data_IF_013663020715
#
_entry.id   IF_013663020715
#
_cell.length_a   1.000
_cell.length_b   1.000
_cell.length_c   1.000
_cell.angle_alpha   90.00
_cell.angle_beta   90.00
_cell.angle_gamma   90.00
#
_symmetry.space_group_name_H-M   'P 1'
#
loop_
_entity.id
_entity.type
_entity.pdbx_description
1 polymer ?
#
# COMPACT_ATOMS: atom_id res chain seq x y z
N UNK A 1 6.14 14.57 1.63
CA UNK A 1 5.03 13.33 2.47
C UNK A 1 3.83 13.85 2.20
N UNK A 2 3.74 15.25 2.73
CA UNK A 2 1.95 15.26 2.21
C UNK A 2 1.63 15.43 0.74
N UNK A 3 2.86 16.12 0.03
CA UNK A 3 2.14 16.06 -0.93
C UNK A 3 1.79 14.45 -2.40
N UNK A 4 2.26 13.35 -1.79
CA UNK A 4 1.98 12.44 -2.21
C UNK A 4 0.58 11.87 -1.67
N UNK A 5 0.39 11.93 -0.24
CA UNK A 5 -0.86 11.59 0.24
C UNK A 5 -2.05 12.52 -0.77
N UNK A 6 -1.73 13.62 -0.64
CA UNK A 6 -2.69 14.78 -1.10
C UNK A 6 -2.93 14.10 -2.93
N UNK A 7 -2.50 13.47 -3.30
CA UNK A 7 -2.41 12.84 -4.76
C UNK A 7 -3.73 11.76 -4.76
N UNK A 8 -4.21 10.94 -3.83
CA UNK A 8 -4.57 9.98 -3.58
C UNK A 8 -6.40 10.35 -3.12
N UNK A 9 -7.35 10.32 -4.19
CA UNK A 9 -8.60 10.21 -4.05
C UNK A 9 -9.32 9.18 -4.03
N UNK A 10 -9.73 8.67 -2.79
CA UNK A 10 -10.15 8.10 -2.14
C UNK A 10 -11.94 8.13 -2.40
N UNK A 11 -12.53 7.07 -2.68
CA UNK A 11 -13.90 7.43 -2.81
C UNK A 11 -14.77 5.81 -1.28
N UNK A 12 -15.17 6.51 -0.18
CA UNK A 12 -16.18 5.73 0.62
C UNK A 12 -16.62 5.13 0.51
N UNK A 13 -16.41 3.66 0.52
CA UNK A 13 -18.12 2.87 0.05
C UNK A 13 -18.55 2.58 1.63
N UNK A 14 -19.14 3.17 1.67
CA UNK A 14 -20.76 3.15 3.13
C UNK A 14 -20.89 1.89 3.37
N UNK A 15 -21.38 0.87 2.65
CA UNK A 15 -22.26 0.04 3.19
C UNK A 15 -21.04 -1.29 2.26
N UNK A 16 -21.21 -2.32 3.41
CA UNK A 16 -21.15 -3.30 2.93
C UNK A 16 -21.83 -4.79 2.36
N UNK A 17 -23.00 -3.99 2.30
CA UNK A 17 -24.15 -4.93 1.23
C UNK A 17 -24.23 -4.09 -0.05
N UNK A 18 -23.25 -2.97 -0.22
CA UNK A 18 -22.99 -2.63 -1.73
C UNK A 18 -22.21 -3.67 -2.13
N UNK A 19 -23.11 -3.37 -3.76
CA UNK A 19 -22.08 -3.93 -4.62
C UNK A 19 -21.24 -2.85 -5.55
N UNK A 20 -20.66 -1.68 -5.19
CA UNK A 20 -19.58 -1.09 -5.53
C UNK A 20 -18.43 -1.56 -5.49
N UNK A 21 -17.97 -2.56 -4.85
CA UNK A 21 -16.31 -3.12 -4.74
C UNK A 21 -16.57 -3.99 -6.13
N UNK A 22 -17.67 -4.33 -7.09
CA UNK A 22 -17.67 -5.03 -8.44
C UNK A 22 -17.30 -4.28 -9.19
N UNK A 23 -16.91 -3.15 -9.05
CA UNK A 23 -16.53 -2.28 -10.26
C UNK A 23 -15.09 -2.13 -9.62
N UNK A 24 -14.54 -2.79 -9.28
CA UNK A 24 -12.93 -3.06 -8.91
C UNK A 24 -12.05 -4.01 -9.19
N UNK A 25 -11.05 -4.16 -9.16
CA UNK A 25 -10.01 -5.37 -9.90
C UNK A 25 -9.24 -6.38 -8.46
N UNK A 26 -9.29 -5.60 -7.90
CA UNK A 26 -7.98 -6.27 -6.80
C UNK A 26 -8.95 -5.68 -4.93
N UNK A 27 -8.87 -6.24 -4.16
CA UNK A 27 -8.43 -5.65 -2.49
C UNK A 27 -7.80 -5.62 -1.84
N UNK A 28 -7.18 -4.71 -0.94
CA UNK A 28 -5.89 -5.02 -0.37
C UNK A 28 -6.86 -5.10 1.23
N UNK A 29 -5.99 -5.14 2.57
CA UNK A 29 -6.02 -4.54 3.04
C UNK A 29 -5.77 -3.84 3.27
N UNK A 30 -6.72 -2.75 4.27
CA UNK A 30 -6.19 -1.17 4.83
C UNK A 30 -5.52 -1.49 6.37
N UNK A 31 -3.72 -1.40 6.44
CA UNK A 31 -3.17 -1.79 7.27
C UNK A 31 -3.18 -0.47 8.59
N UNK A 32 -3.31 -0.75 10.14
CA UNK A 32 -3.07 -0.18 10.83
C UNK A 32 -1.89 0.82 10.65
N UNK A 33 -1.55 2.06 11.29
CA UNK A 33 -0.28 2.60 11.17
C UNK A 33 -0.50 4.24 10.37
N UNK A 34 0.40 4.30 10.46
CA UNK A 34 0.49 5.98 9.55
C UNK A 34 1.00 5.56 8.10
N UNK A 35 0.80 6.87 7.29
CA UNK A 35 1.19 6.99 5.69
C UNK A 35 2.27 7.35 5.80
N UNK A 36 3.16 7.05 4.75
CA UNK A 36 4.54 7.12 4.90
C UNK A 36 5.02 7.10 3.29
N UNK A 37 6.03 7.61 2.93
CA UNK A 37 6.76 7.65 1.71
C UNK A 37 8.51 7.09 2.40
N UNK A 38 8.66 6.09 1.63
CA UNK A 38 10.22 5.71 1.38
C UNK A 38 11.08 6.51 0.19
N UNK A 39 12.37 7.10 0.55
CA UNK A 39 12.99 7.77 -0.60
C UNK A 39 14.14 6.70 -0.30
N UNK A 40 14.36 6.35 -1.38
CA UNK A 40 15.97 6.04 -1.64
C UNK A 40 16.76 6.60 -2.67
N UNK A 41 18.08 6.33 -2.38
CA UNK A 41 18.83 7.30 -3.49
C UNK A 41 19.70 5.88 -4.18
N UNK A 42 19.50 4.98 -3.92
CA UNK A 42 20.19 3.78 -4.47
C UNK A 42 21.74 3.17 -3.89
N UNK A 43 21.21 3.95 -2.75
CA UNK A 43 22.27 3.49 -1.31
C UNK A 43 21.98 3.63 -0.17
N UNK A 44 20.93 4.60 0.20
CA UNK A 44 20.51 4.78 1.42
C UNK A 44 19.14 4.82 1.29
N UNK A 45 17.88 4.53 1.65
CA UNK A 45 16.77 4.95 2.02
C UNK A 45 16.47 5.56 3.82
N UNK A 46 15.17 6.18 3.02
CA UNK A 46 14.40 7.29 4.60
C UNK A 46 13.09 7.07 4.61
N UNK A 47 12.63 6.47 5.22
CA UNK A 47 11.16 6.49 5.69
C UNK A 47 10.43 7.68 6.34
N UNK A 48 9.69 8.62 5.80
CA UNK A 48 9.26 10.11 6.00
C UNK A 48 7.73 10.14 6.02
N UNK A 49 7.37 10.35 7.20
CA UNK A 49 5.94 10.41 8.35
C UNK A 49 5.68 12.11 7.82
N UNK A 50 4.48 12.29 7.84
CA UNK A 50 3.90 13.67 7.86
C UNK A 50 5.23 14.66 9.16
N UNK A 51 5.17 13.76 9.86
CA UNK A 51 6.17 14.09 11.14
C UNK A 51 7.36 14.26 11.31
N UNK A 52 7.84 14.03 10.30
CA UNK A 52 9.09 13.90 9.82
C UNK A 52 9.76 12.26 9.48
N UNK A 53 11.22 12.26 9.57
CA UNK A 53 11.89 11.09 9.76
C UNK A 53 11.89 10.27 10.46
N UNK A 54 11.06 8.52 10.40
CA UNK A 54 11.00 7.65 10.91
C UNK A 54 12.39 6.65 10.92
N UNK A 55 12.88 6.32 9.79
CA UNK A 55 13.42 5.14 9.87
C UNK A 55 14.59 5.33 8.90
N UNK A 56 16.06 4.99 9.02
CA UNK A 56 16.93 4.63 7.40
C UNK A 56 17.45 3.12 7.64
N UNK A 57 17.91 3.03 7.00
CA UNK A 57 18.46 2.07 6.06
C UNK A 57 19.23 1.67 4.78
N UNK A 58 19.88 0.95 5.06
CA UNK A 58 20.65 0.79 3.05
C UNK A 58 19.76 0.04 2.28
N UNK A 59 19.66 0.56 1.08
CA UNK A 59 19.08 -0.05 -0.41
C UNK A 59 19.56 0.29 -1.40
N UNK A 60 19.37 -0.92 -2.28
CA UNK A 60 20.20 -0.55 -3.48
C UNK A 60 19.98 -0.28 -4.55
N UNK A 61 18.20 0.35 -4.89
CA UNK A 61 17.54 0.21 -5.38
C UNK A 61 16.84 1.67 -5.64
N UNK A 62 17.10 2.86 -6.02
CA UNK A 62 17.00 4.24 -6.31
C UNK A 62 15.60 4.31 -6.41
N UNK A 63 14.40 4.65 -5.56
CA UNK A 63 12.97 4.46 -5.89
C UNK A 63 12.40 5.46 -4.71
N UNK A 64 10.72 5.69 -4.82
CA UNK A 64 10.02 6.37 -4.04
C UNK A 64 8.69 5.02 -4.27
N UNK A 65 8.63 5.03 -2.60
CA UNK A 65 7.42 4.23 -2.53
C UNK A 65 6.23 4.63 -1.81
N UNK A 66 4.93 4.86 -1.80
CA UNK A 66 4.14 5.28 -0.52
C UNK A 66 3.63 3.97 -0.23
N UNK A 67 3.18 3.60 1.54
CA UNK A 67 2.49 2.63 2.37
C UNK A 67 2.33 3.18 3.47
N UNK A 68 2.04 2.05 4.09
CA UNK A 68 1.88 1.93 5.62
C UNK A 68 2.72 1.63 6.63
N UNK A 69 3.19 2.03 7.66
CA UNK A 69 4.27 1.79 9.17
C UNK A 69 3.47 1.67 9.90
N UNK A 70 3.62 0.52 10.07
CA UNK A 70 2.66 -0.30 11.26
C UNK A 70 3.49 -1.26 12.08
N UNK A 71 3.13 -1.55 13.36
CA UNK A 71 3.76 -2.35 14.07
C UNK A 71 3.10 -3.81 14.17
N UNK A 72 3.93 -5.25 14.11
CA UNK A 72 3.57 -6.22 13.93
C UNK A 72 4.66 -7.16 15.04
N UNK A 73 3.68 -7.71 16.30
CA UNK A 73 4.81 -8.48 17.44
C UNK A 73 5.77 -7.52 17.86
N UNK A 74 5.70 -6.17 17.98
CA UNK A 74 7.06 -5.84 18.42
C UNK A 74 7.83 -5.42 17.21
N UNK A 75 7.86 -5.82 16.14
CA UNK A 75 8.64 -5.05 15.18
C UNK A 75 8.02 -4.23 14.31
N UNK A 76 8.53 -3.10 13.46
CA UNK A 76 8.17 -2.46 12.83
C UNK A 76 7.88 -2.74 10.84
N UNK A 77 7.23 -2.59 10.73
CA UNK A 77 7.09 -2.67 9.04
C UNK A 77 6.32 -1.77 7.87
N UNK A 78 6.88 -1.74 7.42
CA UNK A 78 6.44 -0.86 5.74
C UNK A 78 6.08 -1.49 4.73
N UNK A 79 4.77 -1.45 4.64
CA UNK A 79 3.86 -2.22 3.71
C UNK A 79 3.65 -1.03 2.53
N UNK A 80 4.38 -1.04 1.27
CA UNK A 80 4.20 0.21 0.67
C UNK A 80 2.73 -0.87 -0.61
N UNK A 81 2.01 0.51 -1.20
CA UNK A 81 0.90 -0.10 -1.78
C UNK A 81 1.01 0.30 -2.73
N UNK A 82 2.14 1.43 -3.21
CA UNK A 82 2.31 1.96 -4.46
C UNK A 82 4.11 2.47 -4.92
N UNK A 83 4.28 2.42 -5.81
CA UNK A 83 4.94 3.07 -6.66
C UNK A 83 4.73 4.32 -7.38
N UNK A 84 6.10 5.15 -6.79
CA UNK A 84 6.09 6.69 -7.08
C UNK A 84 6.89 6.92 -8.68
N UNK A 85 8.21 6.45 -8.47
CA UNK A 85 9.83 6.50 -8.95
C UNK A 85 10.57 4.95 -8.56
N UNK A 86 11.04 4.68 -9.89
CA UNK A 86 12.35 4.04 -9.95
C UNK A 86 13.34 4.55 -10.91
N UNK A 87 14.33 4.50 -10.45
CA UNK A 87 15.99 4.91 -11.10
C UNK A 87 15.21 6.16 -11.64
N UNK A 88 15.04 6.81 -11.20
CA UNK A 88 14.49 8.38 -11.94
C UNK A 88 13.72 8.72 -12.96
N UNK A 89 13.01 7.23 -13.15
CA UNK A 89 11.43 6.94 -13.51
C UNK A 89 10.27 7.58 -13.27
N UNK A 90 9.48 8.84 -13.52
CA UNK A 90 8.38 8.93 -12.80
C UNK A 90 7.21 7.98 -13.36
N UNK A 91 6.86 6.81 -12.54
CA UNK A 91 5.89 6.08 -12.82
C UNK A 91 4.41 6.57 -12.37
N UNK A 92 3.90 7.66 -11.96
CA UNK A 92 2.52 8.33 -11.54
C UNK A 92 2.01 8.44 -12.84
N UNK A 93 1.83 8.19 -14.27
CA UNK A 93 1.13 8.14 -15.17
C UNK A 93 1.03 6.80 -16.13
N UNK A 94 1.92 6.02 -15.63
CA UNK A 94 1.37 4.43 -15.40
C UNK A 94 0.25 4.09 -15.08
N UNK A 95 -0.04 2.86 -15.69
CA UNK A 95 -1.20 2.01 -14.80
C UNK A 95 -0.64 1.49 -13.68
N UNK A 96 -1.21 0.77 -12.64
CA UNK A 96 -0.90 0.02 -11.09
C UNK A 96 -0.47 -0.91 -11.73
N UNK A 97 -1.55 -2.00 -12.69
CA UNK A 97 -0.34 -3.12 -12.91
C UNK A 97 1.23 -3.00 -13.45
N UNK A 98 1.55 -2.00 -14.35
CA UNK A 98 2.89 -1.58 -14.60
C UNK A 98 3.57 -0.94 -13.58
N UNK A 99 3.15 -0.09 -12.68
CA UNK A 99 3.85 -0.04 -11.66
C UNK A 99 4.69 -1.19 -10.71
N UNK A 100 3.90 -1.76 -10.48
CA UNK A 100 3.99 -2.94 -9.61
C UNK A 100 4.75 -4.10 -10.28
N UNK A 101 4.50 -4.18 -11.78
CA UNK A 101 5.00 -5.20 -12.34
C UNK A 101 6.88 -4.83 -12.44
N UNK A 102 7.04 -3.32 -12.98
CA UNK A 102 8.20 -2.61 -13.08
C UNK A 102 9.12 -3.12 -11.19
N UNK A 103 8.84 -3.03 -10.18
CA UNK A 103 9.27 -2.91 -9.05
C UNK A 103 9.61 -4.82 -8.72
N UNK A 104 8.53 -5.36 -9.14
CA UNK A 104 8.20 -6.67 -8.28
C UNK A 104 9.97 -7.78 -8.70
N UNK A 105 11.03 -7.18 -9.80
CA UNK A 105 12.06 -7.89 -9.84
C UNK A 105 12.73 -8.19 -8.84
N UNK A 106 12.87 -6.83 -8.11
CA UNK A 106 13.74 -6.19 -7.21
C UNK A 106 12.91 -6.90 -5.46
N UNK A 107 11.76 -7.17 -5.61
CA UNK A 107 11.11 -7.74 -4.29
C UNK A 107 11.74 -9.40 -4.13
N UNK A 108 11.68 -9.87 -5.85
CA UNK A 108 12.02 -11.19 -5.74
C UNK A 108 13.26 -11.51 -5.73
N UNK A 109 14.16 -10.55 -5.86
CA UNK A 109 15.71 -10.63 -5.82
C UNK A 109 16.39 -10.26 -4.82
N UNK A 110 15.37 -10.20 -3.57
CA UNK A 110 15.69 -9.83 -2.39
C UNK A 110 16.41 -8.43 -1.82
N UNK A 111 16.64 -7.30 -3.33
CA UNK A 111 17.01 -6.33 -2.81
C UNK A 111 16.95 -4.86 -2.02
N UNK A 112 15.70 -5.42 -1.33
CA UNK A 112 14.99 -4.40 -0.85
C UNK A 112 15.42 -4.67 0.49
N UNK A 113 14.97 -3.91 2.31
CA UNK A 113 15.17 -4.18 3.36
C UNK A 113 13.77 -5.15 3.56
N UNK A 114 14.18 -6.49 4.78
CA UNK A 114 13.46 -6.93 5.50
C UNK A 114 11.97 -6.12 5.65
N UNK A 115 11.88 -5.60 6.24
CA UNK A 115 11.03 -4.53 6.90
C UNK A 115 10.19 -3.93 5.96
N UNK A 116 10.65 -3.89 4.81
CA UNK A 116 9.66 -3.58 3.41
C UNK A 116 9.42 -4.72 2.75
N UNK A 117 8.06 -4.46 2.58
CA UNK A 117 7.14 -5.35 1.91
C UNK A 117 6.07 -4.77 1.48
N UNK A 118 5.77 -5.50 0.13
CA UNK A 118 4.30 -5.34 -0.44
C UNK A 118 2.88 -5.54 -0.59
N UNK A 119 2.19 -4.49 -0.32
CA UNK A 119 1.09 -5.03 0.12
C UNK A 119 0.79 -5.89 -1.24
N UNK A 120 -0.16 -7.27 -0.79
CA UNK A 120 -0.20 -7.84 -1.93
C UNK A 120 -1.99 -7.99 -2.18
N UNK A 121 -2.15 -8.00 -2.93
CA UNK A 121 -3.80 -7.76 -4.09
C UNK A 121 -4.34 -9.23 -3.64
N UNK A 122 -5.26 -9.42 -3.75
CA UNK A 122 -6.39 -10.69 -3.91
C UNK A 122 -7.59 -10.11 -4.57
N UNK A 123 -7.96 -11.17 -5.72
CA UNK A 123 -9.52 -10.81 -6.67
C UNK A 123 -10.21 -10.16 -5.94
N UNK A 124 -10.91 -9.01 -6.37
CA UNK A 124 -11.80 -8.39 -5.66
C UNK A 124 -13.44 -9.53 -5.36
N UNK A 125 -14.00 -10.62 -6.00
CA UNK A 125 -14.57 -11.42 -5.89
C UNK A 125 -14.63 -12.28 -4.38
N UNK A 126 -13.01 -11.98 -3.42
CA UNK A 126 -13.06 -12.79 -2.18
C UNK A 126 -13.43 -11.40 -1.21
N UNK A 127 -13.75 -10.64 -1.51
CA UNK A 127 -13.43 -9.01 -0.67
C UNK A 127 -14.67 -9.83 0.75
N UNK A 128 -15.71 -10.08 0.32
CA UNK A 128 -16.17 -10.67 1.38
C UNK A 128 -16.30 -11.37 2.61
N UNK A 129 -15.12 -12.49 2.32
CA UNK A 129 -15.01 -13.60 2.92
C UNK A 129 -13.73 -13.24 3.69
N UNK A 130 -12.77 -12.57 2.81
CA UNK A 130 -11.54 -11.52 3.76
C UNK A 130 -12.33 -10.73 4.63
N UNK A 131 -12.98 -9.78 4.55
CA UNK A 131 -13.81 -8.99 5.07
C UNK A 131 -14.12 -9.95 6.73
N UNK A 132 -14.97 -10.67 6.23
CA UNK A 132 -15.83 -11.35 7.68
C UNK A 132 -14.28 -12.12 8.26
N UNK A 133 -13.81 -12.61 7.67
CA UNK A 133 -12.63 -13.52 8.15
C UNK A 133 -11.52 -13.26 9.03
N UNK A 134 -11.16 -11.89 8.11
CA UNK A 134 -9.57 -11.21 8.11
C UNK A 134 -9.46 -9.78 8.83
N UNK A 135 -10.87 -9.23 8.38
CA UNK A 135 -10.80 -7.82 9.13
C UNK A 135 -11.53 -7.42 10.22
N UNK A 136 -13.03 -8.16 10.15
CA UNK A 136 -13.70 -7.75 11.29
C UNK A 136 -13.34 -8.72 12.16
N UNK A 137 -12.66 -9.55 12.14
CA UNK A 137 -12.10 -10.34 13.29
C UNK A 137 -10.78 -9.99 13.56
N UNK A 138 -9.96 -9.71 14.31
CA UNK A 138 -7.87 -10.03 14.47
C UNK A 138 -7.62 -11.35 13.38
N UNK A 139 -7.23 -10.63 12.71
CA UNK A 139 -5.97 -12.34 12.02
C UNK A 139 -4.90 -11.98 12.26
N UNK A 140 -4.87 -13.16 12.88
CA UNK A 140 -2.60 -13.26 13.17
C UNK A 140 -2.58 -12.32 14.27
N UNK A 141 -3.03 -11.70 14.89
CA UNK A 141 -2.74 -10.21 16.00
C UNK A 141 -2.80 -9.37 15.11
N UNK A 142 -3.02 -8.89 14.10
CA UNK A 142 -3.64 -7.70 13.59
C UNK A 142 -4.61 -7.00 13.31
N UNK A 143 -5.23 -6.28 13.89
CA UNK A 143 -5.81 -5.59 13.19
C UNK A 143 -6.38 -4.57 12.24
N UNK A 144 -6.31 -5.15 11.13
CA UNK A 144 -6.74 -4.52 10.37
C UNK A 144 -7.62 -3.45 10.18
N UNK A 145 -7.78 -1.92 9.63
CA UNK A 145 -8.77 -1.01 9.69
C UNK A 145 -9.80 -0.75 8.81
N UNK A 146 -9.70 -1.93 7.58
CA UNK A 146 -10.23 -2.14 6.54
C UNK A 146 -10.16 -2.84 5.61
N UNK A 147 -10.62 -2.41 4.58
CA UNK A 147 -10.53 -2.87 2.44
C UNK A 147 -10.34 -1.46 1.95
N UNK A 148 -9.39 -2.12 1.03
CA UNK A 148 -9.17 -1.00 0.02
C UNK A 148 -9.06 -1.72 -1.28
N UNK A 149 -9.78 -1.05 -2.31
CA UNK A 149 -10.28 -1.74 -3.54
C UNK A 149 -9.61 -0.85 -4.48
N UNK A 150 -9.09 -0.96 -5.52
CA UNK A 150 -8.34 -1.10 -6.60
C UNK A 150 -8.78 -1.42 -8.20
N UNK A 151 -8.18 -0.44 -9.16
CA UNK A 151 -7.80 -1.18 -10.73
C UNK A 151 -7.01 -1.31 -11.50
N UNK A 152 -6.44 -1.84 -11.89
CA UNK A 152 -5.13 -2.55 -12.43
C UNK A 152 -4.91 -1.38 -13.16
N UNK A 153 -6.12 -0.60 -14.41
CA UNK A 153 -5.65 0.61 -15.31
C UNK A 153 -5.28 1.74 -14.40
N UNK A 154 -5.56 1.97 -13.41
CA UNK A 154 -5.48 3.52 -12.88
C UNK A 154 -4.55 3.99 -12.49
N UNK A 155 -4.10 5.40 -13.06
CA UNK A 155 -2.80 5.92 -12.90
C UNK A 155 -2.83 6.02 -11.25
N UNK A 156 -1.73 6.69 -10.84
CA UNK A 156 -1.47 7.30 -9.28
C UNK A 156 -2.43 7.53 -8.56
N UNK A 157 -2.92 7.43 -7.66
CA UNK A 157 -4.19 7.51 -6.66
C UNK A 157 -5.04 7.97 -6.84
N UNK A 158 -5.48 7.16 -8.33
CA UNK A 158 -7.28 7.25 -8.62
C UNK A 158 -7.43 5.99 -8.75
N UNK A 159 -9.09 5.93 -8.93
CA UNK A 159 -10.16 4.82 -8.90
C UNK A 159 -9.84 3.84 -7.46
N UNK A 160 -9.54 4.67 -6.29
CA UNK A 160 -9.42 3.67 -4.99
C UNK A 160 -10.76 3.90 -4.44
N UNK A 161 -11.34 2.61 -3.48
CA UNK A 161 -12.52 2.96 -2.65
C UNK A 161 -11.69 2.93 -1.59
N UNK A 162 -12.49 2.71 -0.34
CA UNK A 162 -11.91 2.20 0.83
C UNK A 162 -13.40 1.75 1.31
N UNK A 163 -13.93 0.52 2.19
CA UNK A 163 -14.61 0.40 3.06
C UNK A 163 -13.97 -0.11 4.57
N UNK A 164 -14.24 1.26 5.24
CA UNK A 164 -13.56 1.25 7.15
C UNK A 164 -14.39 0.58 7.89
N UNK A 165 -13.51 -0.44 8.58
CA UNK A 165 -14.00 -0.36 9.40
C UNK A 165 -15.05 0.06 10.48
N UNK A 166 -16.20 -0.14 11.26
CA UNK A 166 -16.56 0.06 12.12
C UNK A 166 -16.36 -0.11 13.28
N UNK A 167 -16.29 1.18 14.55
CA UNK A 167 -15.48 0.88 15.46
C UNK A 167 -16.76 0.46 16.90
#
# INVERSE_FOLDING_TARGET
MKYYIDSFKCKKISSEESKEMFDYDVVEYKYPGQWCVLHSNGRKCVLESKDGIIHQDEMNIKCDLVGHYWKFKGKYKFTYFDIITINNENLTHSTLMERRQRFAPYVRNQEIPQWVEPSIPSKVERWEYIWREKVLVKYRGVNFEGLVFKKHSSKFGENIAVLNKTI
#
